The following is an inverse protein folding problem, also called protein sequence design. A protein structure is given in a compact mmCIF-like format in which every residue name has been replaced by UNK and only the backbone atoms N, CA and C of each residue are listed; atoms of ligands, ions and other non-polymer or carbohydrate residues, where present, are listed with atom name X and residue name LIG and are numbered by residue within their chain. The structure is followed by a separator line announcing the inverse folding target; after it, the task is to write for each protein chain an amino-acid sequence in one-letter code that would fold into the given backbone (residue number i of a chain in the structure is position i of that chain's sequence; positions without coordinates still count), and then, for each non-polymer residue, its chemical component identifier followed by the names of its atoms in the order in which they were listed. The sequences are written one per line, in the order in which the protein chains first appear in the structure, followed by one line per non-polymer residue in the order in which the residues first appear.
data_IF_453896432943
#
_entry.id   IF_453896432943
#
_cell.length_a   1.000
_cell.length_b   1.000
_cell.length_c   1.000
_cell.angle_alpha   90.00
_cell.angle_beta   90.00
_cell.angle_gamma   90.00
#
_symmetry.space_group_name_H-M   'P 1'
#
loop_
_entity.id
_entity.type
_entity.pdbx_description
1 polymer ?
#
# COMPACT_ATOMS: atom_id res chain seq x y z
N UNK A 1 14.03 -5.97 2.02
CA UNK A 1 13.90 -5.03 3.18
C UNK A 1 14.55 -3.71 2.55
N UNK A 2 15.82 -3.77 1.83
CA UNK A 2 16.46 -2.86 1.71
C UNK A 2 15.74 -1.77 0.74
N UNK A 3 15.06 -2.48 -0.50
CA UNK A 3 14.27 -1.98 -1.52
C UNK A 3 12.68 -0.71 -1.55
N UNK A 4 12.28 -1.52 -0.28
CA UNK A 4 11.14 -0.66 0.00
C UNK A 4 11.44 0.48 0.38
N UNK A 5 12.89 0.66 1.75
CA UNK A 5 13.10 1.58 2.20
C UNK A 5 14.18 2.45 1.30
N UNK A 6 14.42 2.20 0.34
CA UNK A 6 15.15 2.67 -0.74
C UNK A 6 14.09 3.59 -1.60
N UNK A 7 12.45 2.93 -2.06
CA UNK A 7 11.96 3.70 -2.40
C UNK A 7 11.45 4.40 -1.69
N UNK A 8 10.81 4.36 -0.47
CA UNK A 8 10.39 5.28 0.40
C UNK A 8 11.65 6.63 0.78
N UNK A 9 12.60 6.22 0.93
CA UNK A 9 13.45 7.36 1.00
C UNK A 9 13.84 7.89 -0.25
N UNK A 10 13.58 7.69 -1.47
CA UNK A 10 13.32 8.26 -2.55
C UNK A 10 12.29 8.97 -2.70
N UNK A 11 11.37 8.07 -2.59
CA UNK A 11 9.73 9.12 -2.85
C UNK A 11 10.00 10.36 -1.40
N UNK A 12 10.46 9.73 -0.34
CA UNK A 12 10.88 10.94 0.35
C UNK A 12 11.63 12.23 0.18
N UNK A 13 12.56 12.06 -0.38
CA UNK A 13 13.74 12.80 -1.40
C UNK A 13 12.82 13.50 -2.46
N UNK A 14 12.08 12.79 -2.98
CA UNK A 14 11.30 14.03 -3.94
C UNK A 14 10.39 14.72 -3.24
N UNK A 15 9.35 14.19 -2.03
CA UNK A 15 8.27 15.06 -1.74
C UNK A 15 9.31 16.40 -1.19
N UNK A 16 10.33 16.32 -0.93
CA UNK A 16 11.05 17.27 0.40
C UNK A 16 11.45 17.89 -0.81
N UNK A 17 12.09 17.80 -1.91
CA UNK A 17 12.74 18.79 -3.26
C UNK A 17 11.67 19.35 -4.43
N UNK A 18 10.22 18.68 -3.96
CA UNK A 18 9.50 19.40 -4.93
C UNK A 18 8.31 20.26 -4.17
N UNK A 19 8.31 20.43 -2.81
CA UNK A 19 7.55 20.88 -1.74
C UNK A 19 8.31 22.27 -1.61
N UNK A 20 7.77 23.27 -2.27
CA UNK A 20 8.59 24.71 -2.38
C UNK A 20 8.50 25.35 -1.14
N UNK A 21 7.50 24.94 -0.09
CA UNK A 21 8.15 25.49 1.28
C UNK A 21 7.97 24.38 1.91
N UNK A 22 8.57 24.51 2.97
CA UNK A 22 9.54 23.24 3.98
C UNK A 22 8.43 22.69 4.66
N UNK A 23 7.61 21.39 4.37
CA UNK A 23 6.97 20.76 4.93
C UNK A 23 7.24 19.36 4.83
N UNK A 24 8.49 19.28 5.98
CA UNK A 24 8.97 17.95 6.44
C UNK A 24 7.88 16.81 6.83
N UNK A 25 7.14 15.93 6.35
CA UNK A 25 6.43 15.19 6.05
C UNK A 25 7.05 14.50 7.23
N UNK A 26 8.25 14.37 6.84
CA UNK A 26 8.58 13.06 8.18
C UNK A 26 9.14 13.48 9.25
N UNK A 27 9.17 14.97 10.03
CA UNK A 27 9.24 15.35 11.32
C UNK A 27 8.22 14.55 12.51
N UNK A 28 6.83 14.63 11.52
CA UNK A 28 5.17 14.14 12.13
C UNK A 28 5.35 12.95 11.98
N UNK A 29 6.95 11.73 11.94
CA UNK A 29 6.68 10.54 12.30
C UNK A 29 7.85 10.21 13.44
N UNK A 30 8.24 11.64 14.24
CA UNK A 30 8.78 11.58 14.91
C UNK A 30 7.80 11.58 16.26
N UNK A 31 8.27 10.24 17.60
CA UNK A 31 7.42 10.26 18.45
C UNK A 31 8.26 10.94 19.71
N UNK A 32 7.20 12.29 20.22
CA UNK A 32 8.03 13.23 20.98
C UNK A 32 6.92 12.96 22.14
N UNK A 33 6.80 13.61 23.29
CA UNK A 33 6.31 13.86 24.47
C UNK A 33 5.14 14.72 24.62
N UNK A 34 5.43 15.34 23.35
CA UNK A 34 4.15 16.92 23.50
C UNK A 34 2.75 15.94 23.49
N UNK A 35 2.48 14.98 22.50
CA UNK A 35 1.22 13.80 22.37
C UNK A 35 0.36 14.30 23.84
N UNK A 36 1.31 14.03 25.36
CA UNK A 36 0.69 13.80 26.49
C UNK A 36 0.12 15.18 27.02
N UNK A 37 0.95 16.28 26.54
CA UNK A 37 0.22 17.85 26.97
C UNK A 37 -0.72 18.11 26.00
N UNK A 38 -0.87 17.95 24.50
CA UNK A 38 -2.11 17.68 23.74
C UNK A 38 -3.15 17.11 24.13
N UNK A 39 -3.50 15.95 24.94
CA UNK A 39 -3.90 15.37 25.50
C UNK A 39 -5.06 16.59 26.87
N UNK A 40 -4.05 16.91 27.54
CA UNK A 40 -4.46 17.72 28.84
C UNK A 40 -5.18 19.21 28.38
N UNK A 41 -4.62 19.60 27.18
CA UNK A 41 -5.15 20.92 26.37
C UNK A 41 -6.51 21.00 26.37
N UNK A 42 -7.16 19.72 24.90
CA UNK A 42 -7.30 19.05 24.46
C UNK A 42 -9.14 18.83 25.31
N UNK A 43 -8.74 18.52 26.45
CA UNK A 43 -9.75 18.29 27.18
C UNK A 43 -10.35 19.64 28.42
N UNK A 44 -9.68 20.62 27.98
CA UNK A 44 -10.08 21.69 28.76
C UNK A 44 -10.70 22.34 27.52
N UNK A 45 -10.60 22.21 26.28
CA UNK A 45 -11.04 23.10 25.23
C UNK A 45 -12.53 22.67 24.72
N UNK A 46 -13.44 21.42 25.40
CA UNK A 46 -14.33 20.75 24.66
C UNK A 46 -14.38 20.07 23.24
N UNK A 47 -13.50 19.88 22.74
CA UNK A 47 -13.03 19.39 21.30
C UNK A 47 -13.68 17.37 22.32
N UNK A 48 -13.99 17.02 21.46
CA UNK A 48 -14.42 15.70 20.73
C UNK A 48 -13.13 14.70 20.42
N UNK A 49 -12.41 13.75 20.76
CA UNK A 49 -11.30 12.98 20.59
C UNK A 49 -11.96 11.63 20.86
N UNK A 50 -11.51 10.95 19.82
CA UNK A 50 -11.77 9.46 19.67
C UNK A 50 -10.82 8.39 20.74
N UNK A 51 -11.30 7.56 21.39
CA UNK A 51 -10.36 6.79 22.16
C UNK A 51 -9.75 5.79 21.40
N UNK A 52 -8.63 5.44 22.11
CA UNK A 52 -8.04 4.10 21.77
C UNK A 52 -8.29 2.72 21.70
N UNK A 53 -9.89 3.03 22.53
CA UNK A 53 -10.81 1.59 22.03
C UNK A 53 -11.13 1.89 21.28
N UNK A 54 -11.75 3.26 20.80
CA UNK A 54 -12.42 2.77 19.44
C UNK A 54 -11.70 3.03 18.10
N UNK A 55 -10.69 3.60 18.66
CA UNK A 55 -9.18 3.26 17.14
C UNK A 55 -9.09 1.50 17.02
N UNK A 56 -8.74 1.21 17.85
CA UNK A 56 -8.25 -0.39 17.83
C UNK A 56 -9.39 -1.28 17.19
N UNK A 57 -10.88 -0.65 17.60
CA UNK A 57 -12.15 -1.31 17.41
C UNK A 57 -12.26 -1.50 15.67
N UNK A 58 -12.41 0.04 15.29
CA UNK A 58 -12.06 0.52 13.87
C UNK A 58 -10.90 -0.32 13.00
N UNK A 59 -9.68 -0.21 13.39
CA UNK A 59 -8.90 -0.95 13.01
C UNK A 59 -8.91 -2.46 12.60
N UNK A 60 -9.44 -3.20 13.50
CA UNK A 60 -9.79 -4.55 13.84
C UNK A 60 -10.81 -4.61 12.93
N UNK A 61 -12.03 -4.16 12.75
CA UNK A 61 -12.99 -4.16 11.97
C UNK A 61 -12.46 -4.27 11.04
N UNK A 62 -11.98 -2.46 10.24
CA UNK A 62 -10.85 -2.98 8.87
C UNK A 62 -10.09 -4.27 8.96
N UNK A 63 -9.24 -4.64 9.65
CA UNK A 63 -8.14 -5.88 9.24
C UNK A 63 -8.73 -7.23 9.22
N UNK A 64 -9.82 -7.55 10.02
CA UNK A 64 -10.56 -8.38 9.68
C UNK A 64 -11.85 -8.93 8.70
N UNK A 65 -12.62 -7.78 8.31
CA UNK A 65 -13.43 -7.41 7.11
C UNK A 65 -14.20 -6.84 5.86
N UNK A 66 -12.78 -5.73 6.06
CA UNK A 66 -12.61 -5.04 5.01
C UNK A 66 -12.37 -5.74 3.41
N UNK A 67 -12.97 -7.06 3.70
CA UNK A 67 -12.74 -7.59 2.34
C UNK A 67 -13.78 -8.58 1.96
N UNK A 68 -14.63 -8.73 3.18
CA UNK A 68 -15.52 -9.73 3.32
C UNK A 68 -16.94 -9.55 2.56
N UNK A 69 -17.19 -8.02 2.51
CA UNK A 69 -18.19 -7.52 1.06
C UNK A 69 -18.13 -7.49 -0.01
N UNK A 70 -16.92 -7.81 -1.01
CA UNK A 70 -16.33 -7.37 -1.89
C UNK A 70 -17.51 -7.37 -2.93
N UNK A 71 -17.91 -6.35 -3.70
CA UNK A 71 -18.71 -6.25 -4.63
C UNK A 71 -18.47 -5.56 -6.03
N UNK A 72 -18.75 -5.65 -7.40
CA UNK A 72 -18.19 -4.57 -8.39
C UNK A 72 -18.67 -3.16 -8.34
N UNK A 73 -19.71 -2.72 -7.71
CA UNK A 73 -20.45 -1.43 -7.70
C UNK A 73 -19.07 -0.42 -6.89
N UNK A 74 -18.58 -1.12 -5.61
CA UNK A 74 -18.16 -0.28 -4.80
C UNK A 74 -17.02 -0.99 -3.90
N UNK A 75 -16.79 -2.43 -4.70
CA UNK A 75 -15.27 -3.11 -3.47
C UNK A 75 -15.48 -3.39 -2.48
N UNK A 76 -14.40 -2.28 -2.11
CA UNK A 76 -14.41 -2.79 0.14
C UNK A 76 -15.21 -1.74 0.54
N UNK A 77 -16.13 -1.00 -0.43
CA UNK A 77 -16.50 0.37 0.56
C UNK A 77 -17.63 -0.10 0.94
N UNK A 78 -18.26 -0.99 1.30
CA UNK A 78 -18.93 -1.84 2.81
C UNK A 78 -18.33 -1.57 3.73
N UNK A 79 -17.08 -2.66 3.46
CA UNK A 79 -16.06 -2.84 4.46
C UNK A 79 -15.19 -1.31 5.65
N UNK A 80 -15.09 -0.62 4.08
CA UNK A 80 -15.15 0.63 4.90
C UNK A 80 -15.48 1.48 5.50
N UNK A 81 -17.26 1.01 5.20
CA UNK A 81 -18.12 1.65 5.69
C UNK A 81 -18.20 1.32 7.27
N UNK A 82 -18.04 -0.09 7.36
CA UNK A 82 -18.65 -1.05 8.44
C UNK A 82 -17.29 -0.90 9.63
N UNK A 83 -16.03 -0.45 9.22
CA UNK A 83 -14.57 -0.07 9.99
C UNK A 83 -14.89 1.44 10.43
N UNK A 84 -16.19 2.28 10.27
CA UNK A 84 -15.98 3.82 10.16
C UNK A 84 -17.43 3.96 11.12
N UNK A 85 -18.44 2.50 11.38
CA UNK A 85 -19.65 2.58 12.33
C UNK A 85 -18.98 3.18 14.07
N UNK A 86 -18.16 2.33 14.42
CA UNK A 86 -17.65 2.60 15.88
C UNK A 86 -17.13 4.53 16.08
N UNK A 87 -16.84 4.70 14.61
CA UNK A 87 -15.44 6.89 14.76
C UNK A 87 -17.02 6.98 14.37
N UNK A 88 -18.10 6.44 14.23
CA UNK A 88 -19.46 7.35 13.77
C UNK A 88 -19.72 7.94 15.25
N UNK A 89 -20.43 6.83 15.87
CA UNK A 89 -20.88 6.64 16.99
C UNK A 89 -19.87 7.24 18.42
N UNK A 90 -19.07 7.13 18.07
CA UNK A 90 -18.56 7.64 19.30
C UNK A 90 -18.05 9.52 19.10
N UNK A 91 -18.56 10.00 17.72
CA UNK A 91 -18.18 11.34 17.66
C UNK A 91 -19.27 11.87 17.98
N UNK A 92 -20.37 11.14 17.05
CA UNK A 92 -21.81 12.06 17.08
C UNK A 92 -23.12 11.34 18.02
N UNK A 93 -22.38 10.22 18.85
CA UNK A 93 -23.55 9.50 19.77
C UNK A 93 -25.19 9.77 19.63
N UNK A 94 -25.59 9.98 19.90
CA UNK A 94 -27.43 9.80 19.65
C UNK A 94 -27.43 10.57 18.31
N UNK A 95 -26.81 11.60 17.41
CA UNK A 95 -27.22 12.29 15.87
C UNK A 95 -27.38 11.46 15.35
N UNK A 96 -28.70 10.39 15.23
CA UNK A 96 -28.67 9.66 14.13
C UNK A 96 -28.18 10.19 12.69
N UNK A 97 -28.94 11.70 12.69
CA UNK A 97 -28.91 12.19 11.24
C UNK A 97 -27.50 12.10 10.85
N UNK A 98 -26.21 12.86 11.55
CA UNK A 98 -25.11 12.55 11.29
C UNK A 98 -24.41 11.69 11.17
N UNK A 99 -24.47 10.68 11.97
CA UNK A 99 -24.43 9.32 11.77
C UNK A 99 -24.89 8.47 10.36
N UNK A 100 -26.23 8.78 9.96
CA UNK A 100 -26.31 8.22 8.68
C UNK A 100 -25.65 9.12 7.44
N UNK A 101 -25.50 10.37 7.52
CA UNK A 101 -24.61 11.52 6.93
C UNK A 101 -23.08 10.44 6.60
N UNK A 102 -22.47 10.29 7.82
CA UNK A 102 -21.41 9.81 7.69
C UNK A 102 -21.26 8.27 7.18
N UNK A 103 -22.59 7.54 7.32
CA UNK A 103 -22.66 5.98 6.79
C UNK A 103 -22.54 5.94 5.19
N UNK A 104 -23.47 7.14 4.26
CA UNK A 104 -23.66 7.18 3.03
C UNK A 104 -22.43 7.65 2.66
N UNK A 105 -21.91 8.54 3.11
CA UNK A 105 -19.94 9.54 2.84
C UNK A 105 -18.99 7.75 2.91
N UNK A 106 -19.16 6.97 3.51
CA UNK A 106 -18.22 6.03 3.92
C UNK A 106 -18.62 4.51 2.76
N UNK A 107 -19.62 4.80 2.22
CA UNK A 107 -20.35 4.14 1.21
C UNK A 107 -20.00 3.91 -0.32
N UNK A 108 -18.90 5.26 -0.08
CA UNK A 108 -18.19 5.94 -1.92
C UNK A 108 -17.33 3.71 -2.37
N UNK A 109 -17.21 4.26 -3.52
CA UNK A 109 -16.25 2.62 -3.95
C UNK A 109 -14.89 3.29 -3.25
N UNK A 110 -14.66 2.15 -2.70
CA UNK A 110 -12.73 1.94 -2.06
C UNK A 110 -12.13 0.78 -2.46
N UNK A 111 -11.19 0.60 -3.13
CA UNK A 111 -10.99 0.16 -3.19
C UNK A 111 -8.64 -0.09 -3.10
N UNK A 112 -7.83 -0.75 -2.27
CA UNK A 112 -6.92 -1.17 -2.21
C UNK A 112 -6.75 -2.26 -1.47
N UNK A 113 -5.10 -2.38 -1.14
CA UNK A 113 -4.58 -3.58 -0.43
C UNK A 113 -5.06 -3.47 1.15
N UNK A 114 -5.67 -4.70 1.59
CA UNK A 114 -6.17 -4.55 3.21
C UNK A 114 -4.97 -4.00 4.62
N UNK A 115 -3.62 -5.05 4.66
CA UNK A 115 -2.91 -4.19 5.32
C UNK A 115 -2.46 -3.46 5.38
N UNK A 116 -1.83 -2.88 4.24
CA UNK A 116 -0.87 -1.60 4.23
C UNK A 116 -1.92 -0.24 3.49
N UNK A 117 -2.78 -0.66 3.07
CA UNK A 117 -4.37 0.11 2.90
C UNK A 117 -4.95 1.03 4.18
N UNK A 118 -4.89 0.06 5.33
CA UNK A 118 -5.56 0.49 6.63
C UNK A 118 -4.75 2.13 7.18
N UNK A 119 -3.76 2.10 6.49
CA UNK A 119 -3.48 3.87 6.18
C UNK A 119 -4.90 4.85 6.05
N UNK A 120 -5.57 4.64 5.30
CA UNK A 120 -6.30 5.34 4.38
C UNK A 120 -7.63 5.27 5.59
N UNK A 121 -8.14 4.45 6.05
CA UNK A 121 -8.90 4.18 7.59
C UNK A 121 -9.05 4.84 8.51
N UNK A 122 -7.15 5.18 8.66
CA UNK A 122 -6.66 5.78 9.91
C UNK A 122 -6.57 7.34 9.75
N UNK A 123 -6.55 7.75 8.18
CA UNK A 123 -6.67 9.01 8.19
C UNK A 123 -8.15 9.43 7.86
N UNK A 124 -9.35 8.54 7.47
CA UNK A 124 -10.76 9.04 7.52
C UNK A 124 -10.86 9.16 9.03
N UNK A 125 -10.54 8.30 9.82
CA UNK A 125 -10.76 8.43 11.42
C UNK A 125 -10.29 9.93 11.67
N UNK A 126 -9.15 10.01 11.69
CA UNK A 126 -9.05 11.48 11.91
C UNK A 126 -9.81 12.84 11.25
N UNK A 127 -10.08 12.68 10.14
CA UNK A 127 -10.57 13.28 9.32
C UNK A 127 -12.33 13.77 9.66
N UNK A 128 -12.58 12.85 10.19
CA UNK A 128 -13.96 12.27 10.69
C UNK A 128 -14.20 13.25 11.99
N UNK A 129 -12.88 12.97 12.96
CA UNK A 129 -12.66 13.73 14.48
C UNK A 129 -12.80 15.26 14.17
N UNK A 130 -11.33 15.68 13.08
CA UNK A 130 -11.53 17.34 12.98
C UNK A 130 -13.22 17.85 12.88
N UNK A 131 -13.54 17.17 11.46
CA UNK A 131 -15.35 17.14 11.32
C UNK A 131 -15.90 16.95 12.45
N UNK A 132 -16.12 16.87 13.33
CA UNK A 132 -16.89 16.48 14.30
C UNK A 132 -16.48 17.57 15.03
N UNK A 133 -15.61 18.27 14.97
CA UNK A 133 -14.66 19.66 16.04
C UNK A 133 -15.15 20.72 15.11
N UNK A 134 -15.99 21.16 14.14
CA UNK A 134 -15.94 22.29 13.04
C UNK A 134 -15.33 22.52 12.36
N UNK A 135 -13.98 21.49 12.02
CA UNK A 135 -13.88 21.69 10.74
C UNK A 135 -14.23 21.17 8.95
N UNK A 136 -14.00 22.69 8.45
CA UNK A 136 -14.60 22.53 7.15
C UNK A 136 -13.81 21.71 6.50
N UNK A 137 -14.35 20.28 6.42
CA UNK A 137 -14.32 19.28 5.62
C UNK A 137 -14.91 18.96 4.77
N UNK A 138 -15.43 19.27 3.57
CA UNK A 138 -16.56 18.55 2.25
C UNK A 138 -15.88 17.07 1.92
N UNK A 139 -17.56 16.23 1.91
CA UNK A 139 -17.32 14.96 1.71
C UNK A 139 -16.60 14.91 0.37
N UNK A 140 -16.45 15.68 -0.48
CA UNK A 140 -15.45 15.54 -2.19
C UNK A 140 -13.86 15.34 -1.15
N UNK A 141 -13.29 15.80 -0.40
CA UNK A 141 -12.21 16.73 -0.07
C UNK A 141 -11.81 15.14 0.29
N UNK A 142 -12.39 14.39 0.93
CA UNK A 142 -12.42 13.31 1.99
C UNK A 142 -12.18 12.32 1.06
N UNK A 143 -13.64 12.51 -0.12
CA UNK A 143 -13.35 11.02 -1.17
C UNK A 143 -12.13 11.32 -1.93
N UNK A 144 -11.74 12.27 -2.41
CA UNK A 144 -10.56 12.87 -3.32
C UNK A 144 -9.15 12.21 -2.69
N UNK A 145 -9.29 12.47 -1.45
CA UNK A 145 -8.24 11.95 -0.24
C UNK A 145 -8.14 10.18 -0.52
N UNK A 146 -8.85 9.86 -0.19
CA UNK A 146 -9.20 7.80 -0.60
C UNK A 146 -8.75 7.65 -1.93
N UNK A 147 -9.73 8.37 -2.43
CA UNK A 147 -9.05 7.68 -3.80
C UNK A 147 -7.82 8.33 -4.70
N UNK A 148 -6.91 9.49 -4.00
CA UNK A 148 -5.35 9.47 -4.33
C UNK A 148 -4.61 8.64 -3.82
N UNK A 149 -4.87 7.84 -2.49
CA UNK A 149 -4.27 7.13 -1.76
C UNK A 149 -4.64 5.39 -2.01
N UNK A 150 -5.31 4.90 -2.42
CA UNK A 150 -6.37 3.91 -2.87
C UNK A 150 -4.91 3.30 -4.00
N UNK A 151 -4.78 3.83 -5.34
CA UNK A 151 -3.85 3.49 -5.97
C UNK A 151 -2.37 3.11 -5.01
N UNK A 152 -1.78 4.04 -5.11
CA UNK A 152 -0.43 3.97 -4.62
C UNK A 152 -0.30 2.90 -3.33
N UNK A 153 -1.19 2.87 -1.69
CA UNK A 153 -1.24 2.21 -1.23
C UNK A 153 -1.53 0.69 -1.80
N UNK A 154 -2.24 0.37 -2.91
CA UNK A 154 -2.35 -0.91 -3.50
C UNK A 154 -1.48 -0.95 -3.91
N UNK A 155 -1.10 -0.40 -4.75
CA UNK A 155 0.97 -0.96 -5.55
C UNK A 155 1.75 -1.95 -4.42
N UNK A 156 1.66 -0.39 -3.24
CA UNK A 156 3.18 -0.67 -2.06
C UNK A 156 2.55 -2.37 -1.76
N UNK A 157 1.28 -2.31 -1.61
CA UNK A 157 0.37 -3.27 -0.46
C UNK A 157 0.91 -4.57 -1.15
N UNK A 158 0.17 -4.91 -2.63
CA UNK A 158 -0.12 -5.89 -3.46
C UNK A 158 1.50 -6.21 -3.30
N UNK A 159 2.44 -5.43 -3.96
CA UNK A 159 3.72 -5.58 -4.18
C UNK A 159 4.77 -6.62 -3.04
N UNK A 160 4.40 -6.31 -1.69
CA UNK A 160 5.27 -6.53 -0.61
C UNK A 160 4.18 -7.25 -0.12
N UNK A 161 2.75 -6.84 0.94
CA UNK A 161 2.18 -8.23 1.53
C UNK A 161 1.53 -9.79 0.38
N UNK A 162 1.53 -9.28 -0.92
CA UNK A 162 1.32 -10.29 -1.83
C UNK A 162 2.22 -11.09 -2.37
N UNK A 163 2.92 -10.09 -2.84
CA UNK A 163 4.23 -10.83 -3.92
C UNK A 163 5.49 -10.95 -2.46
N UNK A 164 5.13 -10.51 -2.01
CA UNK A 164 7.19 -11.37 -1.36
C UNK A 164 6.87 -11.67 0.28
N UNK A 165 5.54 -11.31 0.96
CA UNK A 165 5.60 -11.80 2.34
C UNK A 165 5.28 -12.71 2.83
N UNK A 166 4.00 -13.17 1.84
CA UNK A 166 3.11 -14.21 1.41
C UNK A 166 3.71 -15.06 0.76
N UNK A 167 4.65 -15.14 -0.36
CA UNK A 167 5.56 -16.15 -1.37
C UNK A 167 6.23 -16.63 -0.37
N UNK A 168 6.82 -15.64 0.57
CA UNK A 168 8.26 -16.17 1.09
C UNK A 168 7.93 -16.81 2.35
N UNK A 169 6.54 -16.90 2.79
CA UNK A 169 6.11 -17.66 4.40
C UNK A 169 5.72 -18.95 3.19
N UNK A 170 4.75 -18.72 2.33
CA UNK A 170 3.91 -20.03 1.79
C UNK A 170 5.09 -21.22 0.88
N UNK A 171 6.25 -20.47 0.47
CA UNK A 171 6.99 -21.17 0.17
C UNK A 171 7.91 -22.31 1.18
N UNK A 172 8.14 -21.38 2.66
CA UNK A 172 9.00 -22.30 3.51
C UNK A 172 8.11 -23.36 4.27
N UNK A 173 6.73 -22.59 4.12
CA UNK A 173 5.37 -23.47 4.21
C UNK A 173 5.10 -24.84 3.78
N UNK A 174 5.61 -24.57 2.38
CA UNK A 174 5.45 -25.64 1.44
C UNK A 174 6.67 -26.63 1.53
N UNK A 175 7.79 -26.33 1.91
CA UNK A 175 8.97 -26.96 2.33
C UNK A 175 9.02 -27.65 3.46
N UNK A 176 8.58 -27.32 4.13
CA UNK A 176 7.90 -28.17 5.53
C UNK A 176 7.08 -29.43 5.44
N UNK A 177 6.24 -29.27 4.82
CA UNK A 177 4.81 -29.83 4.26
C UNK A 177 5.47 -31.54 3.34
N UNK A 178 6.18 -30.86 2.34
CA UNK A 178 6.69 -31.97 1.46
C UNK A 178 7.56 -32.88 2.04
N UNK A 179 7.96 -32.73 3.68
CA UNK A 179 8.79 -33.46 4.52
C UNK A 179 7.59 -34.10 5.31
N UNK A 180 6.14 -34.09 5.14
CA UNK A 180 5.05 -34.61 5.60
C UNK A 180 4.77 -34.09 7.00
N UNK A 181 5.12 -33.12 7.06
CA UNK A 181 5.20 -31.95 8.70
C UNK A 181 3.40 -31.06 8.69
N UNK A 182 3.20 -31.13 9.37
CA UNK A 182 1.99 -30.18 9.26
C UNK A 182 2.10 -29.18 10.03
N UNK A 183 3.13 -28.94 10.68
CA UNK A 183 3.58 -27.14 10.60
C UNK A 183 3.97 -26.28 9.87
N UNK A 184 3.78 -26.91 8.53
CA UNK A 184 4.16 -25.86 7.70
C UNK A 184 2.79 -25.00 7.54
N UNK A 185 1.68 -25.53 7.17
CA UNK A 185 0.31 -24.80 6.73
C UNK A 185 -0.06 -23.92 8.39
N UNK A 186 0.30 -24.25 9.56
CA UNK A 186 0.40 -23.65 11.04
C UNK A 186 1.05 -22.88 10.95
N UNK A 187 2.16 -22.74 10.56
CA UNK A 187 3.16 -21.40 10.89
C UNK A 187 2.90 -20.18 9.72
N UNK A 188 2.28 -20.56 8.38
CA UNK A 188 2.05 -19.98 7.30
C UNK A 188 0.87 -19.33 8.09
N UNK A 189 -0.32 -19.67 8.59
CA UNK A 189 -1.39 -19.08 8.95
C UNK A 189 -0.80 -18.02 10.72
N UNK A 190 -0.25 -18.73 11.53
CA UNK A 190 0.08 -17.62 12.12
C UNK A 190 0.98 -16.62 12.27
N UNK A 191 1.97 -16.56 11.26
CA UNK A 191 2.83 -15.74 10.87
C UNK A 191 2.59 -14.63 10.14
N UNK A 192 1.96 -15.25 9.21
CA UNK A 192 1.19 -14.37 8.12
C UNK A 192 -0.22 -13.24 9.03
N UNK A 193 -0.85 -14.00 9.92
CA UNK A 193 -1.94 -13.63 10.50
C UNK A 193 -1.07 -12.12 11.66
N UNK A 194 0.01 -12.50 12.67
CA UNK A 194 0.73 -11.72 13.11
C UNK A 194 1.32 -10.60 12.33
N UNK A 195 1.85 -10.62 11.28
CA UNK A 195 2.40 -9.53 10.14
C UNK A 195 1.30 -8.63 10.07
N UNK A 196 0.20 -9.52 9.07
CA UNK A 196 -1.06 -8.78 8.82
C UNK A 196 -1.67 -7.92 10.19
N UNK A 197 -2.27 -8.70 11.19
CA UNK A 197 -2.37 -7.92 12.11
C UNK A 197 -1.36 -6.50 12.55
N UNK A 198 0.32 -6.96 12.76
CA UNK A 198 0.72 -5.86 13.51
C UNK A 198 1.05 -4.60 11.96
N UNK A 199 1.36 -5.12 11.10
CA UNK A 199 1.88 -4.00 9.94
C UNK A 199 0.51 -3.15 9.62
N UNK A 200 -0.92 -4.02 9.55
CA UNK A 200 -2.36 -2.88 9.59
C UNK A 200 -2.25 -2.42 10.74
N UNK A 201 -1.87 -2.60 11.81
CA UNK A 201 -2.28 -1.84 13.03
C UNK A 201 -1.15 -0.69 13.62
N UNK A 202 0.10 -0.77 12.75
CA UNK A 202 1.13 0.44 12.52
C UNK A 202 0.91 0.97 11.76
N UNK A 203 0.25 0.53 9.95
CA UNK A 203 -0.55 1.47 8.96
C UNK A 203 -1.85 2.49 9.39
N UNK A 204 -2.49 1.85 10.06
CA UNK A 204 -3.25 2.61 10.70
C UNK A 204 -3.26 3.95 11.94
N UNK A 205 -2.74 3.60 12.58
CA UNK A 205 -2.10 4.37 13.66
C UNK A 205 -1.64 5.07 13.32
N UNK A 206 -0.47 5.01 12.19
CA UNK A 206 0.47 6.23 11.33
C UNK A 206 -0.91 6.71 11.19
N UNK A 207 -1.43 6.48 10.10
CA UNK A 207 -2.95 7.31 9.33
C UNK A 207 -3.09 8.00 9.99
N UNK A 208 -4.09 7.30 11.34
CA UNK A 208 -4.25 8.44 12.12
C UNK A 208 -4.35 9.39 12.67
N UNK A 209 -2.46 9.83 13.21
CA UNK A 209 -1.57 10.82 13.25
C UNK A 209 -1.51 11.60 12.11
N UNK A 210 -0.83 10.84 11.35
CA UNK A 210 -0.55 11.85 10.21
C UNK A 210 -2.00 12.88 9.67
N UNK A 211 -3.18 12.01 9.48
CA UNK A 211 -4.65 12.56 9.82
C UNK A 211 -4.62 13.84 10.25
N UNK A 212 -4.22 13.89 11.78
CA UNK A 212 -4.74 15.25 12.13
C UNK A 212 -3.88 16.33 11.74
N UNK A 213 -2.52 15.72 11.37
CA UNK A 213 -1.64 16.71 10.97
C UNK A 213 -1.81 17.44 9.62
N UNK A 214 -2.40 16.57 9.15
CA UNK A 214 -2.58 16.73 7.52
C UNK A 214 -4.15 18.20 7.41
N UNK A 215 -5.07 17.31 8.47
CA UNK A 215 -6.25 18.51 8.15
C UNK A 215 -5.76 19.71 8.20
N UNK A 216 -5.23 20.01 9.48
CA UNK A 216 -4.79 21.33 9.44
C UNK A 216 -3.94 21.76 8.36
N UNK A 217 -2.90 21.12 7.54
CA UNK A 217 -2.24 21.65 6.43
C UNK A 217 -3.46 21.65 5.10
N UNK A 218 -4.12 20.64 5.19
CA UNK A 218 -5.31 20.27 3.77
C UNK A 218 -6.11 21.93 3.99
N UNK A 219 -6.62 22.27 5.07
CA UNK A 219 -7.61 23.46 4.87
C UNK A 219 -6.79 24.91 4.34
N UNK A 220 -5.08 24.60 4.14
CA UNK A 220 -4.30 25.51 4.04
C UNK A 220 -4.21 25.73 2.53
N UNK A 221 -4.81 24.03 1.74
CA UNK A 221 -4.50 24.59 0.56
C UNK A 221 -3.34 23.52 -0.06
N UNK A 222 -3.23 22.86 -1.46
CA UNK A 222 -2.35 22.78 -1.72
C UNK A 222 -1.70 21.22 -1.58
N UNK A 223 -1.82 20.83 0.11
CA UNK A 223 -1.31 19.57 0.68
C UNK A 223 -1.98 17.86 0.00
N UNK A 224 -3.36 17.77 -0.49
CA UNK A 224 -3.69 16.97 -1.47
C UNK A 224 -2.66 16.69 -2.60
N UNK A 225 -2.57 17.54 -3.29
CA UNK A 225 -2.15 17.63 -4.80
C UNK A 225 -0.61 17.31 -4.18
N UNK A 226 0.10 18.00 -3.36
CA UNK A 226 1.41 17.23 -2.93
C UNK A 226 1.41 16.08 -2.85
N UNK A 227 0.81 15.61 -1.49
CA UNK A 227 0.77 13.92 -0.99
C UNK A 227 0.08 13.52 -2.54
N UNK A 228 -0.57 13.47 -3.35
CA UNK A 228 -1.02 12.46 -4.74
C UNK A 228 0.33 12.74 -4.97
N UNK A 229 0.73 13.18 -5.89
CA UNK A 229 1.95 13.55 -6.67
C UNK A 229 3.11 12.98 -5.64
N UNK A 230 3.53 12.71 -4.50
CA UNK A 230 4.59 12.28 -3.66
C UNK A 230 4.26 10.85 -3.71
N UNK A 231 3.07 10.30 -3.12
CA UNK A 231 3.05 8.83 -3.12
C UNK A 231 2.72 8.21 -4.10
N UNK A 232 2.54 8.86 -5.48
CA UNK A 232 2.20 8.25 -6.79
C UNK A 232 3.27 8.15 -7.73
N UNK A 233 4.43 9.20 -6.92
CA UNK A 233 6.12 9.33 -7.49
C UNK A 233 7.13 8.20 -6.91
N UNK A 234 6.86 8.01 -5.55
CA UNK A 234 6.96 6.80 -4.59
C UNK A 234 6.51 5.77 -5.15
N UNK A 235 4.76 5.43 -5.38
CA UNK A 235 4.35 4.05 -6.01
C UNK A 235 5.03 3.58 -7.02
N UNK A 236 5.18 4.62 -8.54
CA UNK A 236 6.29 4.30 -9.66
C UNK A 236 7.55 3.94 -8.97
N UNK A 237 8.17 4.22 -8.17
CA UNK A 237 9.60 3.90 -7.97
C UNK A 237 9.61 3.01 -7.30
N UNK A 238 8.78 2.42 -6.42
CA UNK A 238 8.43 1.00 -5.74
C UNK A 238 7.97 -0.04 -6.71
N UNK A 239 7.33 0.20 -7.70
CA UNK A 239 7.23 -0.89 -9.19
C UNK A 239 8.00 -0.42 -9.83
N UNK A 240 8.84 0.56 -10.04
CA UNK A 240 10.53 0.19 -10.87
C UNK A 240 11.36 -0.89 -10.13
N UNK A 241 11.52 -0.55 -9.13
CA UNK A 241 12.67 -1.56 -8.26
C UNK A 241 11.88 -2.57 -8.60
N UNK A 242 10.66 -2.94 -8.11
CA UNK A 242 10.15 -4.44 -8.11
C UNK A 242 10.28 -5.32 -9.15
N UNK A 243 10.62 -4.78 -11.02
CA UNK A 243 10.60 -4.55 -11.84
C UNK A 243 12.35 -5.31 -12.01
N UNK A 244 12.89 -4.57 -11.39
CA UNK A 244 14.36 -4.86 -11.53
C UNK A 244 14.86 -5.99 -10.59
N UNK A 245 13.80 -6.08 -9.79
CA UNK A 245 14.71 -7.48 -8.98
C UNK A 245 13.91 -8.48 -8.79
N UNK A 246 12.75 -8.63 -8.86
CA UNK A 246 11.83 -9.80 -8.72
C UNK A 246 11.38 -10.93 -9.84
N UNK A 247 11.49 -9.99 -10.92
CA UNK A 247 12.03 -10.92 -12.40
C UNK A 247 12.96 -11.27 -12.59
N UNK A 248 13.28 -13.07 -12.78
CA UNK A 248 14.49 -13.62 -12.49
C UNK A 248 14.69 -13.84 -13.76
N UNK A 249 14.55 -13.15 -15.22
CA UNK A 249 14.88 -12.93 -16.32
C UNK A 249 16.94 -12.68 -16.68
N UNK A 250 17.20 -14.04 -17.39
CA UNK A 250 18.51 -13.98 -17.43
C UNK A 250 18.59 -14.34 -19.05
N UNK A 251 20.02 -13.95 -19.44
CA UNK A 251 20.54 -14.77 -20.74
C UNK A 251 21.51 -15.34 -20.64
N UNK A 252 21.47 -16.77 -20.46
CA UNK A 252 22.83 -17.60 -20.35
C UNK A 252 23.76 -18.03 -21.55
N UNK A 253 23.36 -17.55 -22.17
CA UNK A 253 24.45 -17.48 -23.62
C UNK A 253 25.32 -17.11 -23.51
N UNK A 254 26.71 -18.06 -24.00
CA UNK A 254 28.38 -17.57 -24.10
C UNK A 254 28.67 -18.06 -25.40
N UNK A 255 29.61 -17.42 -26.00
CA UNK A 255 30.26 -17.80 -26.58
C UNK A 255 32.43 -18.28 -26.68
N UNK A 256 32.48 -19.29 -26.45
CA UNK A 256 33.72 -19.47 -26.41
C UNK A 256 34.74 -19.26 -27.70
N UNK A 257 35.68 -18.19 -27.56
CA UNK A 257 36.27 -17.64 -28.13
C UNK A 257 37.93 -17.79 -27.67
N UNK A 258 39.03 -18.15 -28.94
CA UNK A 258 40.33 -18.39 -28.49
C UNK A 258 40.91 -17.29 -27.58
N UNK A 259 40.49 -16.02 -27.10
CA UNK A 259 40.95 -15.21 -26.44
C UNK A 259 39.90 -15.15 -25.13
N UNK A 260 39.10 -15.99 -25.08
CA UNK A 260 38.07 -16.51 -23.75
C UNK A 260 37.06 -16.31 -24.17
N UNK A 261 35.95 -16.83 -23.01
CA UNK A 261 34.78 -16.52 -22.98
C UNK A 261 33.64 -15.35 -23.18
N UNK A 262 33.47 -14.84 -23.95
CA UNK A 262 31.94 -14.27 -24.18
C UNK A 262 30.57 -14.41 -23.46
N UNK A 263 30.61 -13.90 -22.25
CA UNK A 263 28.93 -13.61 -21.85
C UNK A 263 27.67 -12.96 -22.38
N UNK A 264 26.96 -13.05 -22.79
CA UNK A 264 26.16 -11.79 -23.75
C UNK A 264 24.99 -11.41 -22.61
N UNK A 265 25.01 -11.99 -21.00
CA UNK A 265 24.04 -10.93 -20.41
C UNK A 265 25.39 -10.38 -19.91
N UNK A 266 26.72 -10.18 -19.63
CA UNK A 266 27.54 -9.16 -18.95
C UNK A 266 27.47 -7.88 -20.30
N UNK A 267 27.27 -8.02 -21.40
CA UNK A 267 27.41 -7.08 -22.76
C UNK A 267 26.11 -6.54 -22.32
N UNK A 268 24.94 -7.02 -21.97
CA UNK A 268 23.46 -6.67 -21.88
C UNK A 268 23.94 -5.47 -20.73
N UNK A 269 23.95 -5.88 -19.37
CA UNK A 269 24.08 -5.05 -18.27
C UNK A 269 25.25 -4.09 -18.71
N UNK A 270 25.72 -4.11 -18.88
CA UNK A 270 26.77 -2.98 -19.38
C UNK A 270 26.13 -1.84 -19.76
N UNK A 271 25.03 -2.60 -20.94
CA UNK A 271 24.25 -1.00 -21.78
C UNK A 271 23.52 -0.89 -20.53
N UNK A 272 22.43 -1.93 -20.16
CA UNK A 272 21.35 -1.76 -19.34
C UNK A 272 20.93 -2.50 -18.29
N UNK A 273 21.84 -2.34 -17.03
CA UNK A 273 21.32 -3.43 -15.60
C UNK A 273 20.28 -4.31 -15.99
N UNK A 274 20.04 -5.14 -16.17
CA UNK A 274 18.50 -6.01 -15.73
C UNK A 274 17.43 -5.19 -17.13
N UNK A 275 18.12 -5.12 -18.03
CA UNK A 275 17.67 -4.69 -19.19
C UNK A 275 16.46 -5.65 -19.88
N UNK A 276 16.37 -7.00 -19.44
CA UNK A 276 15.84 -8.23 -20.05
C UNK A 276 14.67 -8.33 -18.99
N UNK A 277 14.43 -8.61 -17.79
CA UNK A 277 13.18 -7.69 -17.07
C UNK A 277 12.39 -6.99 -17.30
N UNK A 278 13.14 -5.71 -17.71
CA UNK A 278 12.42 -4.26 -17.95
C UNK A 278 11.12 -4.66 -19.35
N UNK A 279 12.44 -5.00 -20.77
CA UNK A 279 11.77 -5.81 -21.37
C UNK A 279 10.61 -6.38 -21.55
N UNK A 280 10.79 -7.76 -20.58
CA UNK A 280 9.54 -8.57 -20.49
C UNK A 280 8.39 -7.68 -19.83
N UNK A 281 8.53 -6.60 -18.84
CA UNK A 281 7.57 -5.72 -18.23
C UNK A 281 6.52 -4.79 -18.98
N UNK A 282 7.51 -4.15 -20.10
CA UNK A 282 6.97 -3.21 -20.83
C UNK A 282 6.17 -4.48 -21.83
N UNK A 283 6.57 -5.21 -22.65
CA UNK A 283 6.10 -6.18 -23.38
C UNK A 283 4.52 -6.27 -22.58
N UNK A 284 4.73 -7.03 -21.72
CA UNK A 284 3.29 -7.64 -20.79
C UNK A 284 2.76 -6.16 -20.65
N UNK A 285 2.85 -5.28 -20.44
CA UNK A 285 1.91 -3.99 -19.95
C UNK A 285 1.70 -3.87 -21.25
N UNK A 286 2.00 -3.24 -22.16
CA UNK A 286 1.70 -3.43 -23.33
C UNK A 286 0.71 -4.04 -23.71
N UNK A 287 0.65 -5.54 -23.82
CA UNK A 287 -0.06 -6.67 -24.55
C UNK A 287 -1.90 -6.54 -23.17
N UNK A 288 -1.77 -6.30 -21.85
CA UNK A 288 -2.57 -5.72 -21.30
C UNK A 288 -3.04 -4.22 -21.61
N UNK A 289 -2.53 -3.39 -21.20
CA UNK A 289 -2.89 -1.92 -22.12
C UNK A 289 -3.76 -2.25 -23.01
N UNK A 290 -3.55 -3.43 -24.93
CA UNK A 290 -4.30 -3.07 -25.36
C UNK A 290 -5.63 -4.10 -25.32
N UNK A 291 -5.70 -4.48 -23.61
CA UNK A 291 -7.24 -5.31 -23.58
C UNK A 291 -6.45 -6.65 -23.62
N UNK A 292 -5.79 -7.15 -24.07
CA UNK A 292 -5.52 -8.86 -23.86
C UNK A 292 -5.58 -9.50 -22.64
N UNK A 293 -6.21 -10.31 -22.45
CA UNK A 293 -6.32 -10.97 -21.15
C UNK A 293 -5.16 -11.87 -20.87
N UNK A 294 -5.19 -11.12 -19.14
CA UNK A 294 -3.94 -11.88 -18.54
C UNK A 294 -3.81 -13.13 -18.71
N UNK A 295 -4.55 -14.13 -18.85
CA UNK A 295 -4.03 -15.16 -19.10
C UNK A 295 -3.73 -15.87 -20.61
N UNK A 296 -4.14 -15.09 -21.59
CA UNK A 296 -3.81 -15.10 -22.69
C UNK A 296 -2.35 -14.86 -22.52
N UNK A 297 -2.04 -13.66 -21.99
CA UNK A 297 -0.40 -12.88 -22.29
C UNK A 297 0.31 -14.02 -21.18
N UNK A 298 0.22 -14.83 -20.26
CA UNK A 298 0.70 -15.86 -19.15
C UNK A 298 0.89 -16.94 -20.01
N UNK A 299 0.26 -17.57 -20.78
CA UNK A 299 0.52 -18.71 -22.01
C UNK A 299 1.50 -18.50 -22.66
N UNK A 300 1.13 -17.30 -23.59
CA UNK A 300 2.20 -16.60 -24.60
C UNK A 300 3.55 -16.59 -24.04
N UNK A 301 4.04 -16.06 -22.68
CA UNK A 301 5.06 -16.31 -21.83
C UNK A 301 5.52 -17.89 -21.36
N UNK A 302 4.98 -18.75 -21.12
CA UNK A 302 5.41 -20.06 -21.24
C UNK A 302 5.66 -21.01 -22.54
N UNK A 303 4.99 -20.20 -23.35
CA UNK A 303 5.35 -20.78 -24.90
C UNK A 303 6.90 -20.47 -25.15
N UNK A 304 6.93 -18.89 -25.06
CA UNK A 304 8.24 -18.77 -25.19
C UNK A 304 9.19 -19.07 -24.42
N UNK A 305 8.74 -19.29 -22.94
CA UNK A 305 10.10 -19.70 -22.38
C UNK A 305 10.66 -21.11 -22.34
N UNK A 306 9.37 -21.77 -22.73
CA UNK A 306 9.88 -23.43 -23.47
C UNK A 306 10.81 -23.39 -24.58
N UNK A 307 10.59 -22.49 -25.78
CA UNK A 307 10.82 -22.38 -27.08
C UNK A 307 12.28 -22.40 -26.98
N UNK A 308 12.05 -20.89 -25.87
CA UNK A 308 13.70 -19.91 -25.36
C UNK A 308 14.54 -20.80 -24.66
N UNK A 309 14.36 -21.67 -23.82
CA UNK A 309 15.33 -22.15 -22.61
C UNK A 309 16.07 -23.31 -22.96
N UNK A 310 15.52 -24.21 -23.91
CA UNK A 310 16.67 -24.82 -24.37
C UNK A 310 17.12 -24.52 -25.71
N UNK A 311 17.34 -23.38 -25.84
CA UNK A 311 18.18 -22.39 -27.12
C UNK A 311 19.12 -21.53 -26.55
N UNK A 312 19.20 -21.92 -24.85
CA UNK A 312 20.23 -21.10 -23.84
C UNK A 312 19.90 -19.82 -24.01
N UNK A 313 18.70 -19.58 -24.61
CA UNK A 313 18.74 -17.92 -24.61
C UNK A 313 18.03 -17.22 -23.68
N UNK A 314 17.35 -17.81 -23.20
CA UNK A 314 16.72 -16.97 -21.88
C UNK A 314 16.41 -18.26 -20.40
N UNK A 315 16.73 -18.05 -19.50
CA UNK A 315 16.92 -18.25 -18.30
C UNK A 315 15.56 -17.78 -17.11
#
# INVERSE_FOLDING_TARGET
MPIAIIGAAAGALHLIYTSKEGVNVFEGLSLSKEEASQVADDALSGQKRLSKKTLRKSWFIWQSWGQICYNYERMMGLGFCHCMIPVLKELYGDDKEAISAGLKRHLAYFNTENTRGSIIPGITAAMEEERANGADIDDDMENNLKTALMGPMAGIGDSVTQGLVKVILLSAAIGLSSQGSALGPILLIVLFSIYALGVGYLCFNAGYKFGKNAVTKLLGGGLVKQLTEGLGAMGMMVLGCLVATVIPITCPLTFELATGTIEIQSILDTILPKLLPLVAFLVTYHFIKKGTKPTTVIIAMFIIAIILSPLGILS
#
